data_IF_049076408589
#
_entry.id   IF_049076408589
#
_cell.length_a   1.000
_cell.length_b   1.000
_cell.length_c   1.000
_cell.angle_alpha   90.00
_cell.angle_beta   90.00
_cell.angle_gamma   90.00
#
_symmetry.space_group_name_H-M   'P 1'
#
loop_
_entity.id
_entity.type
_entity.pdbx_description
1 polymer ?
#
# COMPACT_ATOMS: atom_id res chain seq x y z
N UNK A 1 22.67 -9.64 15.62
CA UNK A 1 23.59 -9.80 16.36
C UNK A 1 24.14 -8.58 17.29
N UNK A 2 23.57 -8.37 18.17
CA UNK A 2 23.80 -6.89 18.86
C UNK A 2 25.12 -7.26 19.22
N UNK A 3 26.24 -5.66 19.15
CA UNK A 3 27.32 -5.89 20.27
C UNK A 3 27.05 -6.38 21.32
N UNK A 4 26.94 -7.69 22.14
CA UNK A 4 26.73 -8.36 23.65
C UNK A 4 27.86 -8.01 24.34
N UNK A 5 29.02 -7.28 23.83
CA UNK A 5 30.39 -6.83 25.17
C UNK A 5 30.38 -5.47 25.64
N UNK A 6 29.45 -4.62 24.81
CA UNK A 6 29.43 -2.97 25.62
C UNK A 6 28.70 -3.19 26.68
N UNK A 7 29.15 -3.47 27.89
CA UNK A 7 28.61 -3.58 29.19
C UNK A 7 28.57 -2.23 29.67
N UNK A 8 28.60 -1.10 28.73
CA UNK A 8 28.97 0.13 29.79
C UNK A 8 27.09 0.75 30.39
N UNK A 9 27.10 0.85 31.37
CA UNK A 9 26.17 1.11 31.98
C UNK A 9 24.44 0.84 31.59
N UNK A 10 24.24 -0.59 31.93
CA UNK A 10 22.33 0.03 31.66
C UNK A 10 21.65 0.27 32.33
N UNK A 11 21.82 1.71 31.51
CA UNK A 11 20.31 2.35 32.39
C UNK A 11 20.03 3.60 32.06
N UNK A 12 20.47 4.11 30.76
CA UNK A 12 20.28 5.81 30.01
C UNK A 12 19.83 5.97 28.18
N UNK A 13 19.35 4.60 27.79
CA UNK A 13 19.03 4.33 26.52
C UNK A 13 18.23 6.29 25.98
N UNK A 14 18.87 7.17 26.39
CA UNK A 14 18.49 8.33 25.78
C UNK A 14 20.00 8.94 25.18
N UNK A 15 20.38 8.87 24.50
CA UNK A 15 21.94 9.41 23.60
C UNK A 15 21.61 11.02 23.37
N UNK A 16 20.40 10.84 22.93
CA UNK A 16 19.93 12.41 23.03
C UNK A 16 19.17 13.04 23.76
N UNK A 17 19.37 13.93 24.59
CA UNK A 17 18.53 15.14 25.49
C UNK A 17 19.76 15.88 25.98
N UNK A 18 21.35 16.51 25.80
CA UNK A 18 21.70 17.30 26.24
C UNK A 18 22.43 18.48 25.36
N UNK A 19 22.14 18.30 23.74
CA UNK A 19 22.32 19.13 23.08
C UNK A 19 22.52 20.68 23.05
N UNK A 20 21.82 21.40 24.75
CA UNK A 20 22.38 22.33 24.85
C UNK A 20 23.73 22.49 25.51
N UNK A 21 23.91 21.39 26.21
CA UNK A 21 25.32 21.02 26.83
C UNK A 21 26.81 20.98 25.95
N UNK A 22 26.13 20.11 24.99
CA UNK A 22 26.98 20.19 24.00
C UNK A 22 27.41 21.98 22.94
N UNK A 23 26.91 22.20 22.82
CA UNK A 23 26.44 23.71 22.38
C UNK A 23 27.31 24.64 23.26
N UNK A 24 27.01 24.34 24.55
CA UNK A 24 28.07 25.49 25.25
C UNK A 24 29.33 25.19 25.58
N UNK A 25 29.25 23.41 25.52
CA UNK A 25 31.04 22.84 25.64
C UNK A 25 31.82 23.23 24.07
N UNK A 26 30.90 23.34 23.04
CA UNK A 26 31.75 23.72 22.08
C UNK A 26 32.20 25.34 21.90
N UNK A 27 31.42 26.04 22.69
CA UNK A 27 31.56 27.73 22.91
C UNK A 27 32.65 27.93 23.59
N UNK A 28 33.07 27.20 24.46
CA UNK A 28 34.27 27.42 25.68
C UNK A 28 35.70 26.88 25.34
N UNK A 29 36.50 27.01 25.81
CA UNK A 29 37.94 26.74 25.42
C UNK A 29 37.88 25.55 26.45
N UNK A 30 37.43 24.19 26.42
CA UNK A 30 37.48 23.23 27.35
C UNK A 30 38.94 22.11 26.51
N UNK A 31 39.74 22.44 27.45
CA UNK A 31 40.94 21.66 27.37
C UNK A 31 40.64 20.29 27.83
N UNK A 32 40.10 18.93 27.03
CA UNK A 32 39.24 17.89 27.09
C UNK A 32 40.63 16.83 27.29
N UNK A 33 41.01 16.32 28.54
CA UNK A 33 42.36 14.78 28.79
C UNK A 33 42.15 14.05 27.87
N UNK A 34 43.09 13.12 27.90
CA UNK A 34 43.31 11.96 26.78
C UNK A 34 42.34 11.13 26.80
N UNK A 35 41.89 11.10 28.59
CA UNK A 35 40.34 9.99 28.92
C UNK A 35 39.54 10.76 28.19
N UNK A 36 39.37 11.84 28.69
CA UNK A 36 37.75 11.93 27.88
C UNK A 36 37.64 12.08 26.36
N UNK A 37 38.66 12.30 25.59
CA UNK A 37 38.64 12.49 24.21
C UNK A 37 38.74 11.02 23.74
N UNK A 38 38.78 9.91 24.53
CA UNK A 38 38.51 8.71 24.27
C UNK A 38 37.35 8.13 24.61
N UNK A 39 37.00 8.22 25.79
CA UNK A 39 35.51 8.39 26.11
C UNK A 39 34.59 8.84 25.04
N UNK A 40 35.21 9.95 24.56
CA UNK A 40 34.30 10.58 23.46
C UNK A 40 34.09 9.65 22.24
N UNK A 41 35.48 9.33 21.94
CA UNK A 41 35.72 8.18 20.53
C UNK A 41 35.04 7.16 20.37
N UNK A 42 34.79 6.56 21.77
CA UNK A 42 34.05 5.21 22.40
C UNK A 42 32.66 5.32 22.08
N UNK A 43 32.00 6.71 22.74
CA UNK A 43 30.59 7.00 22.06
C UNK A 43 30.08 7.26 20.60
N UNK A 44 31.02 7.84 19.93
CA UNK A 44 30.80 7.96 18.64
C UNK A 44 30.97 6.53 17.96
N UNK A 45 31.43 5.86 18.32
CA UNK A 45 31.57 4.49 17.71
C UNK A 45 30.56 4.06 17.84
N UNK A 46 30.34 3.41 18.97
CA UNK A 46 29.14 2.90 19.62
C UNK A 46 27.72 3.15 19.01
N UNK A 47 27.53 5.20 18.84
CA UNK A 47 26.46 5.38 18.07
C UNK A 47 26.36 5.00 16.61
N UNK A 48 27.69 5.17 15.92
CA UNK A 48 27.39 4.86 14.38
C UNK A 48 27.05 3.28 14.01
N UNK A 49 27.42 2.19 15.16
CA UNK A 49 27.45 0.74 15.24
C UNK A 49 25.59 1.04 15.41
N UNK A 50 25.03 1.42 15.88
CA UNK A 50 23.53 1.45 16.79
C UNK A 50 23.07 2.02 15.65
N UNK A 51 23.37 2.84 14.95
CA UNK A 51 23.02 3.67 13.94
C UNK A 51 22.67 2.44 12.56
N UNK A 52 23.81 2.42 12.43
CA UNK A 52 23.96 0.84 10.89
C UNK A 52 22.88 -0.28 11.32
N UNK A 53 22.73 -0.34 12.98
CA UNK A 53 22.19 -1.42 12.94
C UNK A 53 20.33 -1.14 12.82
N UNK A 54 20.17 0.24 13.19
CA UNK A 54 19.11 0.13 13.24
C UNK A 54 18.64 0.27 11.57
N UNK A 55 19.40 0.85 10.53
CA UNK A 55 19.16 1.17 9.28
C UNK A 55 18.96 -0.48 8.84
N UNK A 56 19.88 -1.21 9.16
CA UNK A 56 19.41 -2.55 8.29
C UNK A 56 17.78 -3.14 9.15
N UNK A 57 17.71 -2.68 9.97
CA UNK A 57 16.17 -3.34 10.51
C UNK A 57 15.12 -2.74 9.79
N UNK A 58 15.38 -1.29 9.49
CA UNK A 58 14.94 -0.34 9.14
C UNK A 58 14.12 -1.28 7.56
N UNK A 59 15.28 -1.61 6.48
CA UNK A 59 15.25 -2.03 5.34
C UNK A 59 14.72 -3.27 5.52
N UNK A 60 14.50 -4.23 6.04
CA UNK A 60 14.26 -5.91 6.59
C UNK A 60 12.72 -5.37 6.92
N UNK A 61 12.42 -4.44 7.49
CA UNK A 61 10.74 -4.41 8.08
C UNK A 61 10.41 -3.69 6.48
N UNK A 62 10.93 -2.56 6.44
CA UNK A 62 9.94 -2.30 5.20
C UNK A 62 10.00 -3.15 4.06
N UNK A 63 10.80 -4.21 3.70
CA UNK A 63 10.73 -5.09 2.94
C UNK A 63 9.73 -6.38 3.68
N UNK A 64 9.70 -6.28 4.53
CA UNK A 64 8.06 -7.49 5.34
C UNK A 64 7.15 -6.72 4.47
N UNK A 65 6.92 -4.90 5.00
CA UNK A 65 5.85 -4.53 5.18
C UNK A 65 5.54 -4.71 3.22
N UNK A 66 6.61 -4.65 2.13
CA UNK A 66 6.04 -4.17 1.02
C UNK A 66 5.60 -5.59 0.60
N UNK A 67 5.79 -7.13 1.31
CA UNK A 67 5.44 -8.31 1.37
C UNK A 67 4.37 -8.78 1.18
N UNK A 68 3.80 -8.00 2.66
CA UNK A 68 2.86 -8.57 3.46
C UNK A 68 1.71 -7.55 2.46
N UNK A 69 1.66 -6.16 1.99
CA UNK A 69 1.41 -5.43 1.45
C UNK A 69 0.55 -6.10 -0.16
N UNK A 70 1.67 -6.59 -0.48
CA UNK A 70 1.43 -7.33 -2.50
C UNK A 70 0.37 -8.52 -1.86
N UNK A 71 0.58 -9.14 -0.80
CA UNK A 71 -0.15 -10.75 -0.68
C UNK A 71 -1.76 -10.28 -0.55
N UNK A 72 -1.56 -9.30 0.60
CA UNK A 72 -3.04 -8.70 1.03
C UNK A 72 -3.76 -7.77 -0.67
N UNK A 73 -3.23 -7.23 -1.51
CA UNK A 73 -3.64 -6.97 -1.78
C UNK A 73 -4.64 -8.43 -3.58
N UNK A 74 -3.51 -8.82 -3.47
CA UNK A 74 -3.57 -10.41 -4.47
C UNK A 74 -4.57 -10.78 -3.56
N UNK A 75 -4.89 -11.11 -2.44
CA UNK A 75 -6.10 -11.88 -1.37
C UNK A 75 -7.38 -11.09 -1.97
N UNK A 76 -7.34 -10.13 -1.30
CA UNK A 76 -8.32 -8.77 -1.62
C UNK A 76 -8.64 -8.83 -3.31
N UNK A 77 -8.22 -8.73 -4.27
CA UNK A 77 -8.36 -8.67 -5.63
C UNK A 77 -9.06 -10.46 -6.05
N UNK A 78 -8.89 -11.19 -5.61
CA UNK A 78 -9.19 -12.57 -5.34
C UNK A 78 -10.19 -12.87 -4.77
N UNK A 79 -10.41 -12.34 -3.61
CA UNK A 79 -11.99 -12.39 -3.06
C UNK A 79 -12.65 -11.95 -3.47
N UNK A 80 -12.50 -10.49 -4.20
CA UNK A 80 -13.97 -9.64 -4.92
C UNK A 80 -14.43 -10.57 -5.91
N UNK A 81 -13.38 -11.21 -6.86
CA UNK A 81 -13.61 -11.85 -7.95
C UNK A 81 -14.47 -13.12 -8.06
N UNK A 82 -14.09 -13.86 -6.59
CA UNK A 82 -15.04 -14.85 -5.91
C UNK A 82 -16.38 -14.48 -5.52
N UNK A 83 -16.34 -13.05 -4.74
CA UNK A 83 -17.84 -12.07 -4.04
C UNK A 83 -18.57 -12.01 -5.40
N UNK A 84 -18.13 -11.34 -6.58
CA UNK A 84 -18.48 -11.06 -8.09
C UNK A 84 -19.56 -12.69 -8.83
N UNK A 85 -18.77 -13.84 -7.99
CA UNK A 85 -20.04 -14.91 -8.54
C UNK A 85 -21.15 -15.03 -7.77
N UNK A 86 -21.01 -14.45 -6.46
CA UNK A 86 -22.75 -14.11 -6.00
C UNK A 86 -23.48 -12.72 -5.86
N UNK A 87 -23.13 -11.89 -7.40
CA UNK A 87 -23.76 -10.60 -7.43
C UNK A 87 -25.23 -10.94 -7.77
N UNK A 88 -26.12 -10.46 -7.69
CA UNK A 88 -27.54 -10.67 -7.83
C UNK A 88 -27.76 -10.74 -9.27
N UNK A 89 -27.09 -10.27 -9.94
CA UNK A 89 -27.30 -9.84 -11.59
C UNK A 89 -27.46 -11.28 -12.27
N UNK A 90 -26.30 -12.21 -12.13
CA UNK A 90 -26.09 -13.62 -11.93
C UNK A 90 -27.55 -14.78 -12.01
N UNK A 91 -28.41 -14.21 -11.26
CA UNK A 91 -29.36 -15.02 -10.92
C UNK A 91 -30.41 -14.25 -11.80
N UNK A 92 -30.73 -13.45 -12.39
CA UNK A 92 -31.95 -12.66 -13.02
C UNK A 92 -32.21 -13.38 -14.35
N UNK A 93 -32.87 -13.71 -14.19
CA UNK A 93 -33.46 -13.89 -15.51
C UNK A 93 -33.52 -13.20 -16.72
N UNK A 94 -33.08 -13.89 -18.15
CA UNK A 94 -32.84 -13.30 -19.40
C UNK A 94 -33.60 -12.00 -19.79
N UNK A 95 -35.05 -12.35 -19.49
CA UNK A 95 -35.81 -11.42 -19.88
C UNK A 95 -35.31 -9.59 -18.96
N UNK A 96 -35.31 -10.06 -18.01
CA UNK A 96 -34.92 -8.89 -16.86
C UNK A 96 -33.57 -8.11 -17.25
N UNK A 97 -32.45 -9.18 -17.89
CA UNK A 97 -31.34 -8.61 -18.15
C UNK A 97 -31.73 -8.03 -19.33
N UNK A 98 -32.30 -8.70 -20.29
CA UNK A 98 -32.41 -7.71 -21.77
C UNK A 98 -33.99 -6.62 -20.92
N UNK A 99 -34.59 -6.24 -20.14
CA UNK A 99 -35.17 -5.04 -20.06
C UNK A 99 -33.75 -3.99 -19.45
N UNK A 100 -33.25 -4.68 -18.33
CA UNK A 100 -32.06 -3.35 -18.07
C UNK A 100 -31.31 -2.97 -19.13
N UNK A 101 -30.78 -3.70 -20.30
CA UNK A 101 -29.84 -2.97 -21.48
C UNK A 101 -30.79 -2.35 -22.41
N UNK A 102 -32.12 -2.52 -22.32
CA UNK A 102 -32.85 -1.64 -23.10
C UNK A 102 -33.09 -0.78 -22.42
N UNK A 103 -33.25 -0.48 -21.21
CA UNK A 103 -33.43 1.16 -20.60
C UNK A 103 -32.57 1.81 -20.41
N UNK A 104 -31.12 1.14 -20.24
CA UNK A 104 -29.73 1.38 -20.53
C UNK A 104 -29.12 1.91 -21.47
N UNK A 105 -30.07 1.39 -22.79
CA UNK A 105 -29.70 1.98 -24.17
C UNK A 105 -30.58 3.16 -24.73
N UNK A 106 -31.90 3.38 -23.89
CA UNK A 106 -33.09 4.40 -23.93
C UNK A 106 -32.96 5.59 -23.02
N UNK A 107 -32.22 4.86 -22.03
CA UNK A 107 -32.24 6.02 -20.84
C UNK A 107 -30.92 6.98 -21.58
N UNK A 108 -30.79 8.23 -21.03
CA UNK A 108 -29.65 9.28 -20.93
C UNK A 108 -28.96 8.91 -20.11
N UNK A 109 -28.61 7.90 -19.79
CA UNK A 109 -27.44 7.38 -18.60
C UNK A 109 -25.93 8.27 -19.85
N UNK A 110 -25.65 9.38 -19.52
CA UNK A 110 -24.92 9.96 -20.43
C UNK A 110 -23.24 9.82 -19.42
N UNK A 111 -22.89 8.59 -19.50
CA UNK A 111 -21.51 8.19 -19.40
C UNK A 111 -20.96 8.04 -20.72
N UNK A 112 -20.71 8.94 -21.55
CA UNK A 112 -20.21 9.29 -23.05
C UNK A 112 -20.62 8.80 -24.18
N UNK A 113 -21.11 9.39 -24.84
CA UNK A 113 -22.11 9.85 -26.08
C UNK A 113 -21.34 8.74 -27.62
N UNK A 114 -20.66 7.49 -27.10
CA UNK A 114 -20.27 6.67 -28.08
C UNK A 114 -20.86 4.86 -28.41
N UNK A 115 -20.92 4.92 -29.43
CA UNK A 115 -21.94 3.68 -30.08
C UNK A 115 -20.61 2.44 -29.00
N UNK A 116 -19.92 2.87 -28.82
CA UNK A 116 -18.86 1.86 -27.48
C UNK A 116 -19.79 0.88 -26.40
N UNK A 117 -20.40 2.25 -26.15
CA UNK A 117 -21.40 1.55 -24.85
C UNK A 117 -22.55 0.78 -25.26
N UNK A 118 -22.95 0.19 -26.22
CA UNK A 118 -23.69 -0.47 -26.57
C UNK A 118 -23.10 -1.88 -26.58
N UNK A 119 -22.24 -1.71 -27.10
CA UNK A 119 -21.28 -3.12 -26.91
C UNK A 119 -20.58 -3.74 -25.26
N UNK A 120 -20.75 -2.45 -24.76
CA UNK A 120 -20.54 -2.93 -23.44
C UNK A 120 -20.91 -4.38 -22.31
N UNK A 121 -22.33 -3.96 -22.42
CA UNK A 121 -23.50 -5.60 -22.49
C UNK A 121 -22.26 -6.81 -23.31
N UNK A 122 -22.24 -6.98 -24.14
CA UNK A 122 -21.57 -7.78 -24.87
C UNK A 122 -20.01 -8.07 -24.42
N UNK A 123 -19.15 -7.62 -24.01
CA UNK A 123 -17.86 -7.69 -22.94
C UNK A 123 -18.07 -8.42 -21.94
N UNK A 124 -19.12 -7.99 -20.78
CA UNK A 124 -19.32 -8.98 -19.62
C UNK A 124 -18.76 -10.47 -19.08
N UNK A 125 -19.89 -11.32 -20.20
CA UNK A 125 -19.42 -12.67 -20.31
C UNK A 125 -20.90 -13.41 -21.45
N UNK A 126 -20.64 -14.17 -21.50
CA UNK A 126 -20.84 -15.07 -22.92
C UNK A 126 -22.49 -15.19 -23.02
N UNK A 127 -23.55 -14.81 -21.66
CA UNK A 127 -24.52 -15.02 -21.12
C UNK A 127 -24.99 -13.38 -21.69
N UNK A 128 -24.74 -12.64 -21.23
CA UNK A 128 -24.52 -10.99 -21.36
C UNK A 128 -24.79 -10.65 -23.02
N UNK A 129 -23.39 -11.29 -23.76
CA UNK A 129 -23.29 -11.20 -25.05
C UNK A 129 -24.61 -11.88 -26.09
N UNK A 130 -25.02 -13.14 -25.48
CA UNK A 130 -26.30 -13.76 -25.89
C UNK A 130 -27.29 -13.22 -25.77
N UNK A 131 -28.06 -12.88 -24.32
CA UNK A 131 -28.78 -11.95 -24.42
C UNK A 131 -28.90 -10.51 -25.15
N UNK A 132 -27.87 -9.90 -25.12
CA UNK A 132 -27.57 -8.48 -25.86
C UNK A 132 -27.66 -8.80 -27.46
N UNK A 133 -27.04 -9.39 -27.75
CA UNK A 133 -27.58 -10.37 -29.53
C UNK A 133 -29.03 -10.64 -29.44
N UNK A 134 -29.57 -10.99 -28.40
CA UNK A 134 -31.18 -12.26 -28.89
C UNK A 134 -32.01 -10.58 -28.35
N UNK A 135 -32.20 -9.43 -27.80
CA UNK A 135 -32.54 -8.44 -27.47
C UNK A 135 -32.79 -7.32 -28.83
N UNK A 136 -33.55 -7.52 -29.68
CA UNK A 136 -33.58 -6.99 -30.70
C UNK A 136 -34.06 -5.14 -30.19
N UNK A 137 -34.43 -4.92 -29.32
CA UNK A 137 -34.84 -3.27 -29.04
C UNK A 137 -33.43 -2.52 -28.66
N UNK A 138 -32.59 -3.17 -28.10
CA UNK A 138 -31.12 -2.39 -28.21
C UNK A 138 -30.30 -2.08 -29.74
N UNK A 139 -30.58 -3.10 -30.25
CA UNK A 139 -30.40 -2.96 -31.61
C UNK A 139 -30.94 -1.77 -32.71
N UNK A 140 -32.58 -1.66 -32.07
CA UNK A 140 -33.31 -1.44 -33.66
C UNK A 140 -33.27 0.24 -33.47
N UNK A 141 -32.47 1.22 -32.41
CA UNK A 141 -32.40 2.37 -32.93
C UNK A 141 -31.53 2.85 -33.85
N UNK A 142 -31.95 3.09 -35.07
CA UNK A 142 -31.24 3.71 -35.95
C UNK A 142 -32.02 5.58 -35.84
#
# INVERSE_FOLDING_TARGET
MVCLDCTCLASSRLYTYNLPDIQNQLRTDIHLSASQLSDIKEMIRCAEDDLEAYRAEILSLESKVKLLSIKSDLLEKHTEKIRSLLSPVRRLPNEVLGHIFSYCCESNFRVSSSRAHRNTFLSVCSRWREVGLTTPQIWSVI
#
